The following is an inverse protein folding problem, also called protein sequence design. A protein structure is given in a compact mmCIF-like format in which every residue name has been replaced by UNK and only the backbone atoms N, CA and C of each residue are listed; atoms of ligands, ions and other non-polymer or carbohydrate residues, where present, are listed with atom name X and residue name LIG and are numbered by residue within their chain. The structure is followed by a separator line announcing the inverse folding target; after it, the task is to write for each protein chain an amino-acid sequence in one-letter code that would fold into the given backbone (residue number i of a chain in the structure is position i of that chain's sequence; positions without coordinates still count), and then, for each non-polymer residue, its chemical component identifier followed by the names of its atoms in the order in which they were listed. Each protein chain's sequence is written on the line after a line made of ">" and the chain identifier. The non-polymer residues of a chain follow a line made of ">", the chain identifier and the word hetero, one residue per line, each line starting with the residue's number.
data_IF_150238913657
#
_entry.id   IF_150238913657
#
_cell.length_a   1.000
_cell.length_b   1.000
_cell.length_c   1.000
_cell.angle_alpha   90.00
_cell.angle_beta   90.00
_cell.angle_gamma   90.00
#
_symmetry.space_group_name_H-M   'P 1'
#
loop_
_entity.id
_entity.type
_entity.pdbx_description
1 polymer ?
#
# COMPACT_ATOMS: atom_id res chain seq x y z
N UNK A 1 -10.71 1.89 0.06
CA UNK A 1 -9.43 1.23 -0.84
C UNK A 1 -10.32 2.14 -2.21
N UNK A 2 -8.56 2.60 -2.72
CA UNK A 2 -8.70 3.58 -3.87
C UNK A 2 -9.03 2.23 -5.02
N UNK A 3 -10.07 2.60 -6.17
CA UNK A 3 -10.02 1.71 -7.41
C UNK A 3 -8.88 1.97 -7.93
N UNK A 4 -8.35 0.83 -7.94
CA UNK A 4 -6.63 0.12 -8.82
C UNK A 4 -7.06 0.23 -10.07
N UNK A 5 -6.53 1.11 -10.47
CA UNK A 5 -6.54 1.39 -11.73
C UNK A 5 -5.55 0.19 -12.77
N UNK A 6 -6.35 -0.28 -13.35
CA UNK A 6 -5.91 -1.78 -14.50
C UNK A 6 -5.57 -0.64 -15.49
N UNK A 7 -4.37 -1.36 -16.13
CA UNK A 7 -3.84 -1.63 -17.25
C UNK A 7 -3.90 -1.46 -18.36
N UNK A 8 -4.31 -0.69 -19.06
CA UNK A 8 -5.10 -0.58 -20.02
C UNK A 8 -6.25 -0.09 -20.58
N UNK A 9 -7.32 0.27 -19.56
CA UNK A 9 -8.39 0.94 -19.29
C UNK A 9 -8.54 2.25 -19.51
N UNK A 10 -9.61 2.93 -20.04
CA UNK A 10 -9.16 4.54 -20.14
C UNK A 10 -10.21 4.50 -18.90
N UNK A 11 -9.90 5.86 -18.26
CA UNK A 11 -10.48 6.29 -16.62
C UNK A 11 -10.91 7.63 -17.54
N UNK A 12 -12.32 8.68 -16.64
CA UNK A 12 -12.43 9.58 -16.88
C UNK A 12 -11.57 10.74 -15.96
N UNK A 13 -11.57 12.06 -16.39
CA UNK A 13 -10.99 13.13 -15.64
C UNK A 13 -11.24 12.34 -13.89
N UNK A 14 -12.37 12.76 -13.37
CA UNK A 14 -12.83 12.39 -12.37
C UNK A 14 -12.05 11.43 -11.41
N UNK A 15 -12.42 10.12 -12.03
CA UNK A 15 -11.38 8.94 -11.46
C UNK A 15 -10.63 9.18 -11.48
N UNK A 16 -9.35 9.64 -11.74
CA UNK A 16 -7.93 9.82 -11.88
C UNK A 16 -8.19 10.41 -10.86
N UNK A 17 -8.60 11.78 -10.75
CA UNK A 17 -8.52 12.86 -9.79
C UNK A 17 -8.91 12.01 -8.59
N UNK A 18 -9.85 11.73 -7.86
CA UNK A 18 -10.08 10.92 -6.91
C UNK A 18 -9.28 10.28 -6.76
N UNK A 19 -8.24 9.12 -7.50
CA UNK A 19 -7.60 8.04 -7.40
C UNK A 19 -5.80 8.93 -6.63
N UNK A 20 -6.04 10.17 -7.25
CA UNK A 20 -4.73 11.41 -7.02
C UNK A 20 -4.70 11.63 -5.33
N UNK A 21 -6.29 12.00 -5.05
CA UNK A 21 -6.70 12.56 -3.84
C UNK A 21 -6.32 11.44 -2.59
N UNK A 22 -7.03 10.47 -2.59
CA UNK A 22 -6.76 9.09 -2.12
C UNK A 22 -5.12 8.44 -1.85
N UNK A 23 -4.43 8.98 -2.98
CA UNK A 23 -3.17 8.59 -2.98
C UNK A 23 -2.33 9.79 -2.26
N UNK A 24 -2.50 10.89 -2.14
CA UNK A 24 -1.68 12.17 -1.47
C UNK A 24 -2.33 11.72 -0.05
N UNK A 25 -3.69 11.48 0.35
CA UNK A 25 -3.88 11.23 1.73
C UNK A 25 -3.20 9.93 2.20
N UNK A 26 -2.67 8.94 1.38
CA UNK A 26 -2.48 8.03 2.24
C UNK A 26 -0.91 8.12 2.28
N UNK A 27 -0.19 8.76 1.18
CA UNK A 27 1.50 9.15 1.43
C UNK A 27 1.61 9.82 2.85
N UNK A 28 0.31 10.85 3.07
CA UNK A 28 0.64 11.94 4.32
C UNK A 28 0.64 10.78 5.10
N UNK A 29 -0.40 9.90 5.36
CA UNK A 29 -0.32 9.17 6.89
C UNK A 29 0.99 8.09 6.68
N UNK A 30 1.49 7.56 5.12
CA UNK A 30 2.31 6.78 5.44
C UNK A 30 4.01 7.95 6.26
N UNK A 31 3.76 8.65 5.63
CA UNK A 31 5.31 9.91 6.25
C UNK A 31 5.17 9.97 7.54
N UNK A 32 3.75 10.30 8.12
CA UNK A 32 3.85 10.72 9.86
C UNK A 32 4.36 9.67 10.29
N UNK A 33 3.67 8.27 9.87
CA UNK A 33 3.84 7.24 10.61
C UNK A 33 5.48 6.47 10.62
N UNK A 34 6.16 6.84 9.62
CA UNK A 34 7.14 6.59 9.24
C UNK A 34 8.47 7.25 10.05
N UNK A 35 7.79 8.73 10.64
CA UNK A 35 8.47 9.70 11.32
C UNK A 35 8.36 9.35 12.63
N UNK A 36 6.97 8.92 12.99
CA UNK A 36 6.92 8.18 14.26
C UNK A 36 7.71 7.18 14.81
N UNK A 37 7.74 6.38 13.90
CA UNK A 37 8.97 4.65 14.11
C UNK A 37 10.50 5.31 14.17
N UNK A 38 10.88 5.83 13.13
CA UNK A 38 12.06 6.04 13.26
C UNK A 38 12.27 6.81 14.69
N UNK A 39 11.75 7.97 15.33
CA UNK A 39 11.68 8.43 16.79
C UNK A 39 12.41 7.58 17.45
N UNK A 40 11.12 6.67 17.35
CA UNK A 40 10.87 5.25 18.55
C UNK A 40 12.19 4.31 17.90
N UNK A 41 12.50 4.55 17.23
CA UNK A 41 14.07 3.46 16.72
C UNK A 41 15.35 4.09 16.65
N UNK A 42 15.33 5.50 17.02
CA UNK A 42 16.79 5.77 16.63
C UNK A 42 17.46 5.87 18.13
N UNK A 43 18.35 5.48 18.29
CA UNK A 43 19.43 5.58 19.47
C UNK A 43 19.19 4.20 20.32
N UNK A 44 18.53 3.04 19.79
CA UNK A 44 18.09 2.11 20.10
C UNK A 44 19.74 0.88 18.91
N UNK A 45 20.31 0.12 20.63
CA UNK A 45 21.62 -0.45 20.59
C UNK A 45 21.13 -1.66 19.16
N UNK A 46 20.03 -2.07 18.68
CA UNK A 46 19.52 -2.78 17.66
C UNK A 46 18.61 -2.04 16.94
N UNK A 47 18.62 -0.68 16.45
CA UNK A 47 18.21 0.22 15.62
C UNK A 47 18.24 -0.32 14.33
N UNK A 48 19.01 -0.95 13.58
CA UNK A 48 19.07 -1.91 12.65
C UNK A 48 18.33 -3.07 12.10
N UNK A 49 18.44 -3.84 12.90
CA UNK A 49 17.62 -5.42 13.14
C UNK A 49 15.97 -5.10 13.75
N UNK A 50 15.82 -3.87 13.99
CA UNK A 50 14.35 -3.95 14.21
C UNK A 50 13.79 -2.90 12.86
N UNK A 51 15.09 -2.04 11.90
CA UNK A 51 14.37 -2.14 10.76
C UNK A 51 14.53 -2.91 9.72
N UNK A 52 14.88 -4.19 10.13
CA UNK A 52 15.39 -4.77 8.80
C UNK A 52 13.91 -5.83 9.67
N UNK A 53 13.81 -6.45 10.88
CA UNK A 53 12.47 -6.84 11.38
C UNK A 53 10.97 -6.04 10.45
N UNK A 54 10.96 -4.92 10.73
CA UNK A 54 10.12 -4.17 10.49
C UNK A 54 9.74 -4.07 8.18
N UNK A 55 10.93 -3.99 7.74
CA UNK A 55 10.84 -4.28 6.57
C UNK A 55 10.32 -5.56 5.81
N UNK A 56 10.63 -6.54 7.08
CA UNK A 56 10.30 -8.06 6.27
C UNK A 56 9.07 -8.48 6.21
N UNK A 57 8.40 -8.21 7.49
CA UNK A 57 7.26 -8.10 8.01
C UNK A 57 5.58 -7.36 7.48
N UNK A 58 6.73 -5.90 6.93
CA UNK A 58 5.60 -5.34 5.65
C UNK A 58 5.65 -5.77 4.22
N UNK A 59 7.58 -6.13 4.12
CA UNK A 59 7.19 -7.02 2.91
C UNK A 59 5.71 -8.48 2.83
N UNK A 60 6.02 -9.12 3.96
CA UNK A 60 4.84 -10.10 3.91
C UNK A 60 3.80 -9.87 3.75
N UNK A 61 3.60 -8.41 4.89
CA UNK A 61 1.67 -8.40 4.52
C UNK A 61 1.65 -7.88 2.79
N UNK A 62 2.80 -7.37 2.58
CA UNK A 62 2.00 -6.66 0.88
C UNK A 62 2.12 -7.90 -0.01
N UNK A 63 2.31 -8.80 0.49
CA UNK A 63 3.17 -10.28 -0.96
C UNK A 63 1.67 -10.53 -0.57
N UNK A 64 1.05 -11.18 0.99
CA UNK A 64 -0.04 -11.78 1.07
C UNK A 64 -1.51 -10.60 0.50
N UNK A 65 -1.18 -9.35 0.91
CA UNK A 65 -2.15 -8.46 0.38
C UNK A 65 -2.60 -8.88 -1.21
N UNK A 66 -1.18 -8.85 -1.89
CA UNK A 66 -1.32 -8.99 -3.88
C UNK A 66 -1.65 -9.99 -4.00
N UNK A 67 -1.28 -11.33 -2.97
CA UNK A 67 -1.68 -12.72 -3.15
C UNK A 67 -3.60 -12.78 -2.86
N UNK A 68 -3.94 -12.61 -2.15
CA UNK A 68 -5.29 -12.57 -2.03
C UNK A 68 -6.13 -11.48 -3.21
N UNK A 69 -5.62 -10.10 -3.84
CA UNK A 69 -6.22 -9.88 -4.57
C UNK A 69 -6.36 -10.49 -6.03
N UNK A 70 -5.65 -11.60 -6.02
CA UNK A 70 -5.35 -12.65 -7.81
C UNK A 70 -6.63 -13.24 -7.57
N UNK A 71 -6.94 -13.41 -6.31
CA UNK A 71 -8.10 -14.51 -6.01
C UNK A 71 -9.55 -13.96 -6.66
N UNK A 72 -9.70 -12.61 -6.92
CA UNK A 72 -10.84 -12.39 -6.92
C UNK A 72 -11.50 -11.77 -8.50
N UNK A 73 -11.51 -13.13 -9.34
CA UNK A 73 -11.90 -13.29 -10.76
C UNK A 73 -12.80 -14.30 -10.36
N UNK A 74 -14.37 -13.66 -10.19
CA UNK A 74 -15.31 -14.51 -10.43
C UNK A 74 -15.63 -14.56 -12.49
N UNK A 75 -15.32 -15.37 -13.05
CA UNK A 75 -15.79 -15.34 -14.36
C UNK A 75 -16.92 -14.53 -14.38
N UNK A 76 -17.67 -14.09 -14.65
CA UNK A 76 -18.85 -13.48 -15.16
C UNK A 76 -19.00 -14.52 -16.41
N UNK A 77 -19.77 -15.14 -16.16
CA UNK A 77 -20.07 -16.48 -17.70
C UNK A 77 -21.73 -15.75 -18.05
N UNK A 78 -21.52 -15.14 -19.19
CA UNK A 78 -22.41 -14.03 -19.74
C UNK A 78 -23.19 -15.38 -20.39
N UNK A 79 -24.91 -15.43 -19.69
CA UNK A 79 -25.65 -16.04 -20.60
C UNK A 79 -26.17 -15.39 -21.78
#
# INVERSE_FOLDING_TARGET
>A
MAKVLKEGAAYNQRDVIDMLVEFSAFKDRVEKKFKEVARELEGKANEHDLWVSLYLISSDYADEQSSRRKVVDPIQKIS
#
